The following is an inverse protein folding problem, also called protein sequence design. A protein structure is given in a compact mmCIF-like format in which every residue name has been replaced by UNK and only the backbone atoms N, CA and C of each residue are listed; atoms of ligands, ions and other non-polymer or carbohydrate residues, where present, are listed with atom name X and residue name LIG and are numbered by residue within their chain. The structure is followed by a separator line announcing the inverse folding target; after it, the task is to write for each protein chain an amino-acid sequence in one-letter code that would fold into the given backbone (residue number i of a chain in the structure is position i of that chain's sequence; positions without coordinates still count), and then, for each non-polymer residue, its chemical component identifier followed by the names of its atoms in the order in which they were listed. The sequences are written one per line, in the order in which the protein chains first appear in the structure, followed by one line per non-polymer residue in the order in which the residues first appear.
data_IF_751877014410
#
_entry.id   IF_751877014410
#
_cell.length_a   1.000
_cell.length_b   1.000
_cell.length_c   1.000
_cell.angle_alpha   90.00
_cell.angle_beta   90.00
_cell.angle_gamma   90.00
#
_symmetry.space_group_name_H-M   'P 1'
#
loop_
_entity.id
_entity.type
_entity.pdbx_description
1 polymer ?
#
# COMPACT_ATOMS: atom_id res chain seq x y z
N UNK A 1 -36.37 34.00 -52.19
CA UNK A 1 -37.06 34.46 -50.08
C UNK A 1 -37.56 33.62 -49.52
N UNK A 2 -36.45 33.24 -48.73
CA UNK A 2 -37.02 32.39 -47.15
C UNK A 2 -36.80 30.67 -47.66
N UNK A 3 -36.14 29.98 -46.99
CA UNK A 3 -36.59 28.58 -46.65
C UNK A 3 -35.48 28.69 -45.27
N UNK A 4 -36.02 28.42 -43.84
CA UNK A 4 -34.89 28.55 -42.82
C UNK A 4 -34.91 27.14 -42.93
N UNK A 5 -33.45 27.08 -42.71
CA UNK A 5 -32.98 25.77 -41.92
C UNK A 5 -32.56 25.70 -40.49
N UNK A 6 -33.72 24.78 -39.98
CA UNK A 6 -33.41 25.25 -38.40
C UNK A 6 -31.94 23.80 -38.17
N UNK A 7 -30.97 24.39 -37.09
CA UNK A 7 -30.20 23.82 -36.77
C UNK A 7 -30.49 22.83 -35.91
N UNK A 8 -30.23 21.59 -36.47
CA UNK A 8 -29.95 20.28 -35.19
C UNK A 8 -28.67 20.43 -34.32
N UNK A 9 -28.77 21.07 -33.10
CA UNK A 9 -27.40 20.81 -32.79
C UNK A 9 -27.62 19.10 -32.20
N UNK A 10 -26.73 18.33 -32.24
CA UNK A 10 -26.33 17.08 -31.80
C UNK A 10 -26.19 17.40 -30.66
N UNK A 11 -26.70 17.39 -29.94
CA UNK A 11 -25.49 17.24 -28.21
C UNK A 11 -24.81 15.93 -28.39
N UNK A 12 -23.54 15.51 -28.58
CA UNK A 12 -22.61 14.83 -28.68
C UNK A 12 -22.47 14.85 -27.00
N UNK A 13 -23.43 13.82 -26.04
CA UNK A 13 -22.89 13.10 -24.78
C UNK A 13 -21.65 12.63 -24.40
N UNK A 14 -20.85 13.39 -24.02
CA UNK A 14 -19.79 12.47 -23.95
C UNK A 14 -19.98 11.96 -22.68
N UNK A 15 -20.64 10.09 -22.62
CA UNK A 15 -20.68 9.37 -22.02
C UNK A 15 -18.77 9.54 -21.25
N UNK A 16 -18.85 9.98 -20.20
CA UNK A 16 -17.53 9.40 -19.53
C UNK A 16 -18.06 7.97 -18.95
N UNK A 17 -18.11 6.64 -19.65
CA UNK A 17 -17.94 6.11 -18.81
C UNK A 17 -16.77 5.52 -18.04
N UNK A 18 -16.75 6.20 -17.00
CA UNK A 18 -16.45 5.79 -16.12
C UNK A 18 -16.72 4.29 -15.41
N UNK A 19 -15.78 3.82 -15.78
CA UNK A 19 -15.57 2.55 -15.45
C UNK A 19 -15.66 2.26 -14.28
N UNK A 20 -16.69 1.42 -13.38
CA UNK A 20 -16.55 1.72 -11.93
C UNK A 20 -15.66 -0.05 -11.83
N UNK A 21 -14.32 -0.01 -11.63
CA UNK A 21 -13.79 -1.42 -11.40
C UNK A 21 -14.46 -1.72 -9.85
N UNK A 22 -14.99 -3.04 -10.13
CA UNK A 22 -16.04 -3.75 -9.14
C UNK A 22 -14.63 -3.85 -7.86
N UNK A 23 -15.13 -3.39 -6.91
CA UNK A 23 -14.38 -3.62 -6.05
C UNK A 23 -13.75 -4.65 -5.15
N UNK A 24 -12.77 -5.09 -5.51
CA UNK A 24 -12.04 -6.72 -5.24
C UNK A 24 -11.78 -6.76 -3.30
N UNK A 25 -12.42 -7.25 -2.92
CA UNK A 25 -12.26 -8.13 -1.43
C UNK A 25 -11.12 -8.85 -1.03
N UNK A 26 -10.62 -8.81 0.11
CA UNK A 26 -9.49 -9.61 0.27
C UNK A 26 -9.62 -11.04 0.11
N UNK A 27 -11.09 -11.70 0.14
CA UNK A 27 -11.67 -13.12 0.44
C UNK A 27 -11.43 -13.26 -1.69
N UNK A 28 -12.10 -12.54 -2.49
CA UNK A 28 -12.12 -11.92 -3.82
C UNK A 28 -10.87 -12.42 -4.62
N UNK A 29 -9.82 -11.49 -4.12
CA UNK A 29 -8.10 -11.90 -4.80
C UNK A 29 -7.72 -12.79 -4.16
N UNK A 30 -8.01 -13.91 -3.20
CA UNK A 30 -7.47 -14.80 -2.81
C UNK A 30 -7.89 -15.85 -3.73
N UNK A 31 -9.18 -15.57 -3.96
CA UNK A 31 -10.03 -16.93 -4.69
C UNK A 31 -9.31 -16.54 -6.22
N UNK A 32 -9.37 -15.15 -6.92
CA UNK A 32 -8.58 -15.09 -8.40
C UNK A 32 -7.37 -16.04 -8.28
N UNK A 33 -6.61 -16.37 -7.40
CA UNK A 33 -5.15 -16.87 -7.38
C UNK A 33 -4.27 -16.07 -7.39
N UNK A 34 -2.98 -16.72 -7.56
CA UNK A 34 -1.82 -16.29 -7.46
C UNK A 34 -0.94 -16.24 -9.08
N UNK A 35 -0.02 -15.21 -8.94
CA UNK A 35 0.90 -15.73 -10.11
C UNK A 35 1.26 -16.60 -10.53
N UNK A 36 1.92 -17.15 -11.61
CA UNK A 36 2.45 -18.09 -11.26
C UNK A 36 4.15 -17.73 -11.55
N UNK A 37 5.07 -18.53 -11.52
CA UNK A 37 6.31 -18.63 -11.80
C UNK A 37 6.47 -17.66 -13.29
N UNK A 38 6.11 -17.86 -14.22
CA UNK A 38 6.21 -17.22 -15.67
C UNK A 38 5.92 -16.18 -16.02
N UNK A 39 4.41 -15.71 -15.38
CA UNK A 39 3.92 -14.35 -14.94
C UNK A 39 4.52 -13.71 -14.31
N UNK A 40 5.21 -14.20 -13.32
CA UNK A 40 6.18 -13.60 -12.42
C UNK A 40 7.56 -12.84 -12.75
N UNK A 41 8.04 -13.79 -13.71
CA UNK A 41 9.06 -13.39 -14.22
C UNK A 41 9.29 -12.29 -15.53
N UNK A 42 7.43 -12.60 -15.86
CA UNK A 42 7.40 -11.51 -17.38
C UNK A 42 6.99 -9.59 -16.43
N UNK A 43 6.53 -10.18 -15.41
CA UNK A 43 6.32 -8.55 -14.63
C UNK A 43 7.58 -8.16 -14.31
N UNK A 44 8.13 -8.78 -14.13
CA UNK A 44 9.71 -8.48 -13.61
C UNK A 44 10.72 -7.90 -14.61
N UNK A 45 10.69 -8.55 -15.55
CA UNK A 45 10.78 -8.56 -16.84
C UNK A 45 10.43 -6.85 -17.87
N UNK A 46 8.80 -6.92 -17.67
CA UNK A 46 8.51 -5.59 -18.14
C UNK A 46 8.86 -4.16 -17.09
N UNK A 47 8.66 -4.67 -15.65
CA UNK A 47 9.41 -3.60 -14.79
C UNK A 47 10.87 -3.29 -15.29
N UNK A 48 11.86 -3.45 -15.53
CA UNK A 48 12.98 -3.56 -16.18
C UNK A 48 13.45 -2.94 -17.12
N UNK A 49 12.32 -3.11 -18.30
CA UNK A 49 12.27 -2.29 -19.47
C UNK A 49 11.92 -1.58 -19.16
N UNK A 50 10.98 -0.73 -18.20
CA UNK A 50 9.89 0.27 -18.39
C UNK A 50 11.48 1.47 -17.77
N UNK A 51 11.47 2.40 -17.99
CA UNK A 51 12.44 3.51 -17.93
C UNK A 51 11.64 4.90 -17.31
N UNK A 52 12.49 5.78 -16.00
CA UNK A 52 14.15 5.21 -15.43
C UNK A 52 13.56 4.54 -13.77
N UNK A 53 14.69 4.18 -13.76
CA UNK A 53 14.38 3.44 -12.40
C UNK A 53 15.91 3.92 -11.42
N UNK A 54 16.21 3.97 -10.54
CA UNK A 54 17.51 4.70 -9.94
C UNK A 54 18.36 3.67 -9.95
N UNK A 55 20.03 3.77 -9.36
CA UNK A 55 21.14 2.91 -9.65
C UNK A 55 20.62 1.94 -8.29
N UNK A 56 20.84 2.45 -7.33
CA UNK A 56 20.66 1.02 -6.11
C UNK A 56 19.57 0.32 -6.71
N UNK A 57 18.33 0.79 -6.93
CA UNK A 57 17.27 0.19 -7.10
C UNK A 57 17.58 -1.03 -8.18
N UNK A 58 17.93 -0.81 -9.21
CA UNK A 58 18.52 -1.48 -10.17
C UNK A 58 19.21 -2.62 -9.98
N UNK A 59 20.14 -2.28 -9.13
CA UNK A 59 20.92 -3.27 -8.59
C UNK A 59 20.43 -4.59 -7.59
N UNK A 60 18.89 -4.03 -7.21
CA UNK A 60 18.32 -4.64 -6.48
C UNK A 60 17.53 -5.57 -6.78
N UNK A 61 16.55 -5.46 -7.98
CA UNK A 61 15.80 -5.69 -9.21
C UNK A 61 16.70 -7.06 -9.82
N UNK A 62 17.86 -6.98 -10.09
CA UNK A 62 18.65 -7.72 -10.99
C UNK A 62 18.66 -8.77 -10.10
N UNK A 63 18.84 -8.41 -8.30
CA UNK A 63 19.02 -10.05 -7.77
C UNK A 63 17.16 -10.69 -7.68
N UNK A 64 16.30 -10.04 -8.08
CA UNK A 64 14.76 -10.53 -8.09
C UNK A 64 15.03 -11.92 -8.41
N UNK A 65 14.15 -12.73 -8.04
CA UNK A 65 13.42 -14.27 -8.68
C UNK A 65 12.56 -14.16 -8.76
N UNK A 66 12.31 -15.31 -9.74
CA UNK A 66 10.53 -15.44 -9.38
C UNK A 66 9.88 -16.55 -9.01
N UNK A 67 10.77 -16.60 -7.72
CA UNK A 67 10.40 -17.58 -7.20
C UNK A 67 9.19 -17.00 -5.85
N UNK A 68 8.87 -15.62 -5.96
CA UNK A 68 7.77 -15.55 -5.23
C UNK A 68 6.43 -15.72 -6.04
N UNK A 69 6.45 -16.38 -7.65
CA UNK A 69 5.39 -16.80 -8.09
C UNK A 69 4.41 -17.75 -7.15
N UNK A 70 3.48 -17.99 -6.61
CA UNK A 70 2.29 -18.63 -6.30
C UNK A 70 2.41 -18.25 -4.74
N UNK A 71 2.82 -17.07 -4.33
CA UNK A 71 2.62 -16.15 -2.73
C UNK A 71 2.23 -14.95 -3.00
N UNK A 72 1.55 -14.86 -4.18
CA UNK A 72 1.50 -13.05 -4.47
C UNK A 72 0.22 -13.15 -5.49
N UNK A 73 -1.39 -12.61 -5.17
CA UNK A 73 -2.72 -12.85 -5.60
C UNK A 73 -2.35 -11.68 -7.28
N UNK A 74 -3.22 -12.56 -8.27
CA UNK A 74 -2.50 -12.00 -9.76
C UNK A 74 -3.23 -10.36 -9.35
N UNK A 75 -4.83 -10.81 -8.42
CA UNK A 75 -5.93 -9.64 -8.28
C UNK A 75 -5.40 -8.59 -7.20
N UNK A 76 -5.24 -7.40 -7.41
CA UNK A 76 -4.99 -6.44 -6.09
C UNK A 76 -6.63 -6.26 -5.49
N UNK A 77 -6.58 -6.14 -4.25
CA UNK A 77 -7.37 -5.65 -3.26
C UNK A 77 -7.70 -3.92 -3.43
N UNK A 78 -8.64 -3.97 -3.97
CA UNK A 78 -9.70 -2.20 -4.67
C UNK A 78 -10.51 -1.89 -3.15
N UNK A 79 -11.18 -2.87 -2.26
CA UNK A 79 -12.72 -2.76 -1.56
C UNK A 79 -12.02 -1.50 -0.64
N UNK A 80 -13.10 -0.43 -0.79
CA UNK A 80 -13.06 0.65 0.32
C UNK A 80 -12.78 0.22 1.55
N UNK A 81 -12.48 0.38 2.51
CA UNK A 81 -12.60 0.30 4.27
C UNK A 81 -11.94 -0.79 4.62
N UNK A 82 -11.12 -1.69 3.55
CA UNK A 82 -10.17 -3.00 4.01
C UNK A 82 -9.35 -2.27 5.58
N UNK A 83 -9.66 -3.60 6.49
CA UNK A 83 -9.03 -3.30 7.54
C UNK A 83 -7.85 -4.36 7.27
N UNK A 84 -6.49 -3.09 8.23
CA UNK A 84 -5.36 -3.30 8.18
C UNK A 84 -4.87 -3.64 9.26
N UNK A 85 -3.70 -3.99 9.70
CA UNK A 85 -3.35 -3.37 11.09
C UNK A 85 -1.67 -3.91 10.85
N UNK A 86 -0.67 -2.82 12.03
CA UNK A 86 0.41 -3.01 12.44
C UNK A 86 0.65 -2.47 13.59
N UNK A 87 1.84 -3.17 14.23
CA UNK A 87 2.69 -3.19 15.20
C UNK A 87 3.28 -1.95 15.59
N UNK A 88 3.75 -1.64 16.43
CA UNK A 88 4.55 -0.50 16.36
C UNK A 88 5.61 -0.84 18.02
N UNK A 89 6.64 -0.28 18.44
CA UNK A 89 7.08 -0.25 19.11
C UNK A 89 7.17 1.56 19.90
N UNK A 90 7.29 2.07 20.74
CA UNK A 90 7.50 3.17 21.31
C UNK A 90 5.89 3.85 20.98
N UNK A 91 4.55 3.14 21.58
CA UNK A 91 3.79 3.84 21.19
C UNK A 91 3.92 5.59 21.92
N UNK A 92 2.82 6.23 21.51
CA UNK A 92 2.68 7.81 21.69
C UNK A 92 4.16 8.30 22.13
N UNK A 93 4.87 7.53 21.76
CA UNK A 93 6.66 8.70 21.83
C UNK A 93 6.95 9.29 20.22
N UNK A 94 7.98 9.90 20.30
CA UNK A 94 8.73 10.65 19.16
C UNK A 94 8.75 9.55 17.81
N UNK A 95 7.88 8.41 17.75
CA UNK A 95 8.35 7.87 16.37
C UNK A 95 7.55 8.22 15.92
N UNK A 96 8.21 8.74 14.39
CA UNK A 96 7.87 9.47 13.21
C UNK A 96 6.70 8.77 12.42
N UNK A 97 6.47 7.17 12.67
CA UNK A 97 5.48 6.54 11.83
C UNK A 97 4.31 6.73 12.52
N UNK A 98 4.54 6.96 14.13
CA UNK A 98 3.18 7.13 14.28
C UNK A 98 2.55 8.47 14.61
N UNK A 99 3.38 9.15 14.56
CA UNK A 99 3.22 9.92 14.21
C UNK A 99 2.27 10.96 12.87
N UNK A 100 3.04 9.90 12.05
CA UNK A 100 2.25 10.10 10.76
C UNK A 100 1.04 9.78 10.15
N UNK A 101 0.83 8.52 11.22
CA UNK A 101 -0.34 7.66 11.26
C UNK A 101 -1.27 8.58 12.38
N UNK A 102 -1.14 9.30 13.55
CA UNK A 102 -1.44 10.57 13.77
C UNK A 102 -2.64 11.26 13.20
N UNK A 103 -1.78 11.93 12.16
CA UNK A 103 -2.03 12.87 11.17
C UNK A 103 -2.54 12.33 9.64
N UNK A 104 -3.04 11.19 10.15
CA UNK A 104 -3.84 10.11 9.09
C UNK A 104 -3.12 9.88 7.68
N UNK A 105 -1.89 9.61 8.04
CA UNK A 105 -1.00 9.46 6.31
C UNK A 105 -0.18 8.61 6.95
N UNK A 106 -0.02 7.23 5.94
CA UNK A 106 0.75 6.17 5.76
C UNK A 106 2.24 6.83 5.24
N UNK A 107 3.16 6.39 6.12
CA UNK A 107 4.40 7.07 5.88
C UNK A 107 5.69 6.13 5.95
N UNK A 108 5.97 6.19 4.65
CA UNK A 108 7.10 5.13 4.22
C UNK A 108 8.79 5.74 4.79
N UNK A 109 9.37 4.63 4.32
CA UNK A 109 10.35 5.06 4.53
C UNK A 109 11.35 5.52 3.98
N UNK A 110 10.91 5.33 2.72
CA UNK A 110 11.63 6.50 1.83
C UNK A 110 11.20 7.58 1.82
N UNK A 111 9.91 7.74 2.06
CA UNK A 111 9.65 9.73 2.32
C UNK A 111 10.68 9.92 3.43
N UNK A 112 10.82 9.26 4.68
CA UNK A 112 11.39 9.44 5.61
C UNK A 112 13.21 10.14 5.39
N UNK A 113 13.29 9.01 4.29
CA UNK A 113 15.00 9.10 3.77
C UNK A 113 14.72 10.46 2.77
N UNK A 114 13.81 10.53 2.04
CA UNK A 114 14.31 11.85 1.24
C UNK A 114 14.31 12.78 1.84
N UNK A 115 12.76 13.12 2.93
CA UNK A 115 13.13 14.59 3.09
C UNK A 115 14.19 14.74 4.54
N UNK A 116 14.48 13.72 5.29
CA UNK A 116 16.53 13.77 5.38
C UNK A 116 17.46 14.23 4.35
N UNK A 117 17.50 13.62 3.55
CA UNK A 117 18.00 13.68 1.78
C UNK A 117 17.84 15.61 1.42
N UNK A 118 16.68 16.01 1.86
CA UNK A 118 16.76 17.05 1.07
C UNK A 118 17.21 18.30 2.01
N UNK A 119 17.17 18.15 3.60
CA UNK A 119 16.90 18.69 4.67
C UNK A 119 18.80 19.01 4.77
N UNK A 120 19.59 18.47 4.29
CA UNK A 120 20.83 17.90 4.23
C UNK A 120 21.22 18.23 2.48
N UNK A 121 20.88 19.28 2.03
CA UNK A 121 20.84 20.10 0.72
C UNK A 121 20.87 19.00 -0.93
N UNK A 122 20.21 18.08 -0.64
CA UNK A 122 19.90 17.08 -1.50
C UNK A 122 18.74 18.17 -2.74
N UNK A 123 17.95 17.21 -3.26
CA UNK A 123 17.29 17.28 -4.41
C UNK A 123 16.23 15.76 -4.44
N UNK A 124 15.10 15.89 -4.56
CA UNK A 124 14.33 14.66 -5.57
C UNK A 124 14.79 14.32 -6.72
N UNK A 125 15.40 15.26 -7.08
CA UNK A 125 15.11 14.16 -8.69
C UNK A 125 16.76 13.34 -8.28
N UNK A 126 17.94 14.49 -7.44
CA UNK A 126 19.09 13.19 -7.17
C UNK A 126 18.41 11.87 -6.23
N UNK A 127 17.90 12.38 -5.26
CA UNK A 127 17.40 11.40 -4.91
C UNK A 127 16.71 10.40 -5.12
N UNK A 128 15.69 10.26 -6.36
CA UNK A 128 14.95 9.08 -7.41
C UNK A 128 16.14 8.61 -8.21
N UNK A 129 16.99 8.87 -8.53
CA UNK A 129 17.96 8.67 -9.60
C UNK A 129 18.86 7.93 -9.41
N UNK A 130 19.19 7.58 -7.67
CA UNK A 130 19.52 6.40 -6.74
C UNK A 130 18.78 5.75 -6.38
N UNK A 131 17.36 5.87 -5.63
CA UNK A 131 16.75 5.00 -5.05
C UNK A 131 15.09 4.96 -5.37
N UNK A 132 14.90 5.37 -6.66
CA UNK A 132 13.45 5.46 -7.57
C UNK A 132 13.48 4.46 -7.92
N UNK A 133 12.36 4.39 -8.94
CA UNK A 133 11.23 5.06 -9.34
C UNK A 133 10.72 5.85 -8.03
N UNK A 134 10.02 7.02 -8.29
CA UNK A 134 9.38 7.51 -7.65
C UNK A 134 7.42 7.58 -7.94
N UNK A 135 7.38 6.06 -7.15
CA UNK A 135 5.97 5.78 -7.31
C UNK A 135 4.77 6.52 -7.17
N UNK A 136 4.61 7.99 -6.87
CA UNK A 136 3.59 9.02 -6.84
C UNK A 136 3.66 9.35 -8.22
N UNK A 137 4.78 9.57 -9.27
CA UNK A 137 4.75 9.97 -10.83
C UNK A 137 3.21 9.22 -11.08
N UNK A 138 2.61 9.55 -11.70
CA UNK A 138 1.80 9.03 -12.43
C UNK A 138 1.78 8.42 -13.50
N UNK A 139 1.32 7.69 -14.39
CA UNK A 139 1.76 6.37 -15.54
C UNK A 139 2.46 5.20 -14.99
N UNK A 140 3.20 4.64 -13.90
CA UNK A 140 3.81 3.65 -13.79
C UNK A 140 2.83 2.75 -14.22
N UNK A 141 3.41 1.24 -14.86
CA UNK A 141 2.72 0.04 -15.44
C UNK A 141 2.45 -0.83 -13.61
N UNK A 142 1.81 -1.28 -13.81
CA UNK A 142 1.33 -2.60 -12.55
C UNK A 142 2.57 -3.24 -12.51
N UNK A 143 3.28 -3.59 -13.82
CA UNK A 143 4.53 -4.31 -13.27
C UNK A 143 5.21 -3.66 -12.42
N UNK A 144 5.89 -2.51 -12.76
CA UNK A 144 6.72 -1.75 -11.62
C UNK A 144 6.11 -1.55 -10.39
N UNK A 145 5.47 -1.17 -10.16
CA UNK A 145 4.33 -1.76 -8.59
C UNK A 145 4.58 -2.64 -7.65
N UNK A 146 4.03 -3.96 -8.72
CA UNK A 146 4.25 -4.95 -7.77
C UNK A 146 5.95 -6.09 -8.05
N UNK A 147 6.62 -5.01 -9.23
CA UNK A 147 8.19 -5.24 -8.88
C UNK A 147 9.09 -4.70 -7.80
N UNK A 148 8.25 -3.34 -7.42
CA UNK A 148 8.93 -2.68 -6.09
C UNK A 148 8.39 -2.98 -4.76
N UNK A 149 7.22 -3.91 -4.70
CA UNK A 149 6.55 -4.38 -3.73
C UNK A 149 7.38 -5.50 -2.93
N UNK A 150 8.01 -6.55 -4.39
CA UNK A 150 8.73 -7.59 -3.88
C UNK A 150 9.64 -7.22 -3.36
N UNK A 151 10.75 -6.05 -4.30
CA UNK A 151 12.05 -5.77 -3.50
C UNK A 151 11.77 -5.33 -1.82
N UNK A 152 10.83 -4.13 -1.69
CA UNK A 152 10.17 -4.13 -0.09
C UNK A 152 10.21 -5.62 0.83
N UNK A 153 9.62 -6.77 0.01
CA UNK A 153 9.55 -7.71 1.22
C UNK A 153 10.76 -8.78 1.36
N UNK A 154 12.03 -8.25 -0.03
CA UNK A 154 13.11 -8.71 0.63
C UNK A 154 14.04 -8.33 1.36
N UNK A 155 13.41 -6.78 1.32
CA UNK A 155 14.32 -5.88 2.38
C UNK A 155 13.51 -4.42 1.98
N UNK A 156 13.10 -4.37 3.50
CA UNK A 156 12.57 -2.51 3.31
C UNK A 156 14.18 -1.59 3.65
N UNK A 157 15.05 -2.05 3.23
CA UNK A 157 16.26 -0.92 4.22
C UNK A 157 16.79 -0.50 2.69
N UNK A 158 16.86 -1.25 1.63
CA UNK A 158 17.84 -0.93 0.38
C UNK A 158 17.09 -1.76 -1.02
N UNK A 159 17.03 -1.06 -1.88
CA UNK A 159 16.44 0.67 -1.84
C UNK A 159 15.36 0.80 -0.51
N UNK A 160 15.26 1.71 0.23
CA UNK A 160 14.76 2.69 1.00
C UNK A 160 13.26 2.04 0.69
N UNK A 161 12.44 1.54 1.27
CA UNK A 161 10.96 1.00 0.77
C UNK A 161 9.91 2.43 0.90
N UNK A 162 9.53 2.23 0.01
CA UNK A 162 8.03 3.60 -0.49
C UNK A 162 7.26 2.79 -0.31
N UNK A 163 7.02 1.80 -0.11
CA UNK A 163 5.66 1.02 0.69
C UNK A 163 5.83 0.80 2.49
N UNK A 164 4.56 0.26 2.85
CA UNK A 164 4.30 0.14 4.51
C UNK A 164 3.25 -1.13 4.11
N UNK A 165 3.77 -2.44 4.96
CA UNK A 165 4.12 -3.81 5.67
C UNK A 165 2.55 -3.53 6.35
N UNK A 166 1.26 -4.01 5.69
CA UNK A 166 0.50 -3.98 7.03
C UNK A 166 -0.34 -5.43 6.77
N UNK A 167 -0.30 -6.07 8.11
CA UNK A 167 -1.27 -7.57 8.21
C UNK A 167 -2.35 -7.40 7.99
N UNK A 168 -3.16 -8.03 7.36
CA UNK A 168 -4.72 -8.24 6.65
C UNK A 168 -4.90 -8.84 8.50
N UNK A 169 -4.59 -9.05 9.27
CA UNK A 169 -5.47 -10.08 10.58
C UNK A 169 -4.79 -9.25 11.86
N UNK A 170 -5.49 -9.45 13.13
CA UNK A 170 -5.18 -8.77 14.15
C UNK A 170 -4.08 -9.83 15.03
N UNK A 171 -4.16 -11.20 14.75
CA UNK A 171 -3.62 -12.24 15.07
C UNK A 171 -1.97 -12.42 15.45
N UNK A 172 -1.49 -12.37 13.96
CA UNK A 172 -0.47 -12.18 13.39
C UNK A 172 0.59 -10.63 13.98
N UNK A 173 -0.38 -10.08 13.92
CA UNK A 173 0.03 -8.54 14.22
C UNK A 173 0.34 -8.43 15.82
N UNK A 174 -0.61 -8.89 16.72
CA UNK A 174 -1.02 -8.61 18.16
C UNK A 174 0.54 -9.25 18.62
N UNK A 175 1.38 -10.39 18.32
CA UNK A 175 2.66 -10.55 18.65
C UNK A 175 3.83 -9.67 18.99
N UNK A 176 3.79 -9.12 18.01
CA UNK A 176 4.96 -8.13 17.67
C UNK A 176 4.65 -6.70 18.53
N UNK A 177 5.70 -5.47 18.89
CA UNK A 177 5.36 -4.55 19.56
C UNK A 177 4.55 -4.19 20.53
N UNK A 178 5.14 -2.82 20.91
CA UNK A 178 3.84 -2.27 22.13
C UNK A 178 2.38 -2.01 21.79
N UNK A 179 2.21 -1.79 20.59
CA UNK A 179 0.79 -1.80 20.29
C UNK A 179 0.72 -1.97 19.32
N UNK A 180 -0.94 -2.30 19.29
CA UNK A 180 -1.22 -2.63 17.30
C UNK A 180 -2.14 -1.39 16.88
N UNK A 181 -1.89 -0.52 15.78
CA UNK A 181 -2.72 0.34 15.29
C UNK A 181 -3.20 -0.62 13.99
N UNK A 182 -4.98 -0.35 13.70
CA UNK A 182 -5.30 -0.95 13.34
C UNK A 182 -6.34 0.55 12.00
N UNK A 183 -6.71 0.54 11.42
CA UNK A 183 -6.86 1.40 10.10
C UNK A 183 -7.75 1.04 8.86
N UNK A 184 -9.09 1.34 8.59
CA UNK A 184 -9.65 1.50 6.96
C UNK A 184 -9.24 1.72 6.19
N UNK A 185 -8.74 1.05 4.66
CA UNK A 185 -7.63 1.99 3.35
C UNK A 185 -8.42 1.70 2.29
N UNK A 186 -8.68 1.95 1.35
CA UNK A 186 -8.67 1.00 -0.14
C UNK A 186 -6.84 0.44 -0.37
N UNK A 187 -6.38 -0.30 -0.26
CA UNK A 187 -4.93 -0.57 -0.77
C UNK A 187 -4.60 -0.45 -1.87
N UNK A 188 -5.56 -0.89 -2.70
CA UNK A 188 -4.98 -1.33 -4.13
C UNK A 188 -3.61 -1.44 -4.35
N UNK A 189 -3.93 -2.84 -4.01
CA UNK A 189 -2.13 -3.60 -3.52
C UNK A 189 -2.58 -5.32 -3.65
N UNK A 190 -1.67 -5.78 -4.12
CA UNK A 190 -1.74 -7.82 -4.06
C UNK A 190 -1.89 -8.22 -2.54
N UNK A 191 -2.45 -9.19 -2.36
CA UNK A 191 -1.68 -9.78 -0.85
C UNK A 191 -0.49 -10.87 -1.53
N UNK A 192 0.32 -10.32 0.07
CA UNK A 192 1.80 -10.77 -0.50
C UNK A 192 1.95 -11.91 0.97
N UNK A 193 2.89 -13.03 0.71
CA UNK A 193 3.04 -13.66 1.68
C UNK A 193 2.38 -14.49 2.17
N UNK A 194 1.81 -15.29 1.18
CA UNK A 194 0.79 -16.68 1.16
C UNK A 194 1.87 -17.71 0.65
N UNK A 195 1.49 -19.13 1.32
CA UNK A 195 1.73 -20.56 0.90
C UNK A 195 1.78 -21.04 -0.84
N UNK A 196 0.57 -20.75 -1.14
CA UNK A 196 -0.30 -20.96 -1.96
C UNK A 196 -1.42 -19.67 -2.11
N UNK A 197 -2.24 -19.21 -3.18
CA UNK A 197 -3.17 -18.44 -3.05
C UNK A 197 -4.30 -19.36 -2.45
N UNK A 198 -4.69 -19.96 -2.29
CA UNK A 198 -5.70 -20.85 -1.59
C UNK A 198 -5.33 -21.63 0.05
N UNK A 199 -4.09 -21.02 0.50
CA UNK A 199 -3.70 -21.57 1.94
C UNK A 199 -2.74 -20.49 2.42
N UNK A 200 -3.12 -19.25 3.25
CA UNK A 200 -2.65 -18.50 3.98
C UNK A 200 -1.94 -19.42 4.75
N UNK A 201 -0.35 -19.03 4.49
CA UNK A 201 0.50 -19.22 5.65
C UNK A 201 1.63 -18.46 5.76
N UNK A 202 2.52 -18.45 6.78
CA UNK A 202 3.54 -17.20 7.25
C UNK A 202 2.47 -15.90 7.71
N UNK A 203 3.03 -14.38 7.58
CA UNK A 203 1.99 -13.56 7.95
C UNK A 203 1.95 -12.73 6.44
N UNK A 204 0.44 -12.92 6.25
CA UNK A 204 -0.45 -12.11 5.08
C UNK A 204 -0.25 -10.76 5.38
N UNK A 205 -0.14 -9.97 3.98
CA UNK A 205 0.10 -8.84 4.31
C UNK A 205 -0.32 -7.63 2.99
N UNK A 206 -1.06 -6.89 3.17
CA UNK A 206 -1.12 -5.99 1.91
C UNK A 206 0.37 -4.70 2.23
N UNK A 207 1.13 -4.56 1.06
CA UNK A 207 1.74 -3.31 0.82
C UNK A 207 1.31 -2.32 0.54
N UNK A 208 0.90 -0.94 1.15
CA UNK A 208 0.31 0.10 0.91
C UNK A 208 1.32 0.83 0.09
N UNK A 209 1.07 1.90 -0.36
CA UNK A 209 2.22 3.05 -0.76
C UNK A 209 1.91 3.77 0.38
N UNK A 210 3.14 4.73 0.36
CA UNK A 210 3.55 5.96 1.07
C UNK A 210 2.58 6.73 1.24
N UNK A 211 2.15 7.54 1.27
CA UNK A 211 1.43 8.74 1.48
C UNK A 211 0.04 8.50 1.58
N UNK A 212 -0.17 7.26 1.33
CA UNK A 212 -2.02 7.09 1.31
C UNK A 212 -2.48 7.55 2.59
N UNK A 213 -3.40 8.46 2.84
CA UNK A 213 -4.00 8.63 3.31
C UNK A 213 -5.40 7.95 3.98
N UNK A 214 -5.94 8.32 5.31
CA UNK A 214 -7.05 7.26 5.47
C UNK A 214 -7.38 8.30 6.65
N UNK A 215 -8.72 8.00 7.29
CA UNK A 215 -9.87 8.85 7.32
C UNK A 215 -9.67 8.49 9.60
N UNK A 216 -9.73 6.82 9.90
CA UNK A 216 -9.76 6.44 11.46
C UNK A 216 -8.74 5.65 11.43
N UNK A 217 -8.04 6.15 13.00
CA UNK A 217 -6.77 5.53 13.34
C UNK A 217 -7.17 4.67 14.60
N UNK A 218 -6.88 3.31 14.75
CA UNK A 218 -7.24 3.15 16.18
C UNK A 218 -6.07 2.29 16.49
N UNK A 219 -6.37 2.14 17.88
CA UNK A 219 -4.88 1.51 18.75
C UNK A 219 -5.73 0.96 20.36
N UNK A 220 -4.85 -0.29 19.84
CA UNK A 220 -4.76 -1.13 21.30
C UNK A 220 -3.50 -1.38 21.72
N UNK A 221 -2.78 -1.08 22.89
CA UNK A 221 -1.84 -0.96 23.65
C UNK A 221 -1.89 -2.61 23.86
N UNK A 222 -0.44 -3.32 23.96
CA UNK A 222 -0.76 -4.59 24.57
C UNK A 222 -1.00 -4.96 26.00
N UNK A 223 -1.14 -3.91 26.61
CA UNK A 223 -1.26 -4.05 28.19
C UNK A 223 -2.66 -3.57 28.21
N UNK A 224 -3.41 -3.17 27.35
CA UNK A 224 -5.40 -2.78 27.22
C UNK A 224 -6.00 -3.95 26.61
N UNK A 225 -7.17 -4.24 27.20
CA UNK A 225 -7.98 -5.10 26.74
C UNK A 225 -8.88 -4.27 25.92
N UNK A 226 -8.74 -2.75 25.78
CA UNK A 226 -9.89 -2.10 24.92
C UNK A 226 -8.87 -1.57 23.45
N UNK A 227 -9.95 -1.30 22.38
CA UNK A 227 -9.60 -0.72 21.27
C UNK A 227 -9.82 0.57 21.97
N UNK A 228 -8.56 1.98 21.30
CA UNK A 228 -9.49 2.92 21.08
C UNK A 228 -9.04 4.12 19.83
N UNK A 229 -9.41 5.05 19.54
CA UNK A 229 -9.99 5.51 18.34
C UNK A 229 -9.13 6.78 18.71
N UNK A 230 -7.86 6.91 18.03
CA UNK A 230 -7.46 8.56 18.00
C UNK A 230 -8.61 9.64 17.39
N UNK A 231 -8.78 10.47 18.56
CA UNK A 231 -9.52 11.86 18.32
C UNK A 231 -8.45 12.76 17.48
N UNK A 232 -8.39 13.16 16.54
CA UNK A 232 -7.08 14.29 15.83
C UNK A 232 -7.10 15.79 16.43
N UNK A 233 -8.83 16.07 16.57
CA UNK A 233 -8.95 17.13 16.91
C UNK A 233 -8.62 17.55 18.55
N UNK A 234 -8.40 16.24 19.03
CA UNK A 234 -8.29 17.00 20.77
C UNK A 234 -6.68 16.30 21.10
N UNK A 235 -6.10 15.64 19.97
CA UNK A 235 -4.93 14.96 20.60
C UNK A 235 -5.47 13.78 21.52
N UNK A 236 -6.08 13.00 21.33
CA UNK A 236 -6.76 12.11 22.73
C UNK A 236 -7.18 10.76 21.41
N UNK A 237 -6.72 9.60 22.74
CA UNK A 237 -6.97 8.49 22.49
C UNK A 237 -8.67 8.08 23.20
N UNK A 238 -9.52 7.19 22.54
CA UNK A 238 -10.71 7.30 23.30
C UNK A 238 -10.98 6.01 22.72
N UNK A 239 -11.90 5.47 23.91
CA UNK A 239 -12.36 3.65 24.09
C UNK A 239 -13.44 3.49 23.25
N UNK A 240 -13.34 2.69 22.39
CA UNK A 240 -14.63 2.30 21.78
C UNK A 240 -15.20 1.02 21.69
N UNK A 241 -16.67 1.01 21.62
CA UNK A 241 -17.20 -0.88 21.90
C UNK A 241 -16.58 -1.59 22.00
N UNK A 242 -16.68 -2.84 22.37
CA UNK A 242 -16.20 -3.92 21.78
C UNK A 242 -16.35 -4.58 20.23
N UNK A 243 -16.09 -4.91 19.50
CA UNK A 243 -16.35 -5.39 18.43
C UNK A 243 -16.15 -4.33 17.43
N UNK A 244 -15.73 -3.18 17.34
CA UNK A 244 -15.46 -1.60 16.77
C UNK A 244 -14.11 -2.22 15.07
N UNK A 245 -13.41 -2.54 15.81
CA UNK A 245 -12.16 -3.10 15.42
C UNK A 245 -12.48 -4.63 15.00
N UNK A 246 -12.45 -5.21 13.93
CA UNK A 246 -12.63 -6.69 13.90
C UNK A 246 -10.99 -7.28 14.87
N UNK A 247 -10.86 -8.49 14.85
CA UNK A 247 -9.98 -9.24 15.59
C UNK A 247 -9.43 -10.02 14.70
N UNK A 248 -10.62 -10.87 13.77
CA UNK A 248 -10.50 -12.04 12.81
C UNK A 248 -10.49 -11.59 11.38
N UNK A 249 -10.02 -11.84 10.00
CA UNK A 249 -10.95 -12.07 9.02
C UNK A 249 -12.07 -13.10 8.66
#
# INVERSE_FOLDING_TARGET
MKRNVSTLVAAMGFICSTAVFADVTVQQALNAGCYDNQQMREIIDTAKAGKPIGSRTLEKENELTSTYGAKITDSRVTAPATWVYRAYEGADTNNWHVQKLKAGVIYAKAQNDLDKYIKNGGTPEKYWAIDGPDLHQPDFPSATYTTMRLLALQSSDTPQSQFVSFALDYATTGTFGEAVYALQVNPNSPILGLVNCKTAGGEVQVQILGGTTFDTLYRKLRTESVWKRYDRKNDTWIAVPNGTVPEKL
#
